data_IF_582362579819
#
_entry.id   IF_582362579819
#
_cell.length_a   1.000
_cell.length_b   1.000
_cell.length_c   1.000
_cell.angle_alpha   90.00
_cell.angle_beta   90.00
_cell.angle_gamma   90.00
#
_symmetry.space_group_name_H-M   'P 1'
#
loop_
_entity.id
_entity.type
_entity.pdbx_description
1 polymer ?
#
# COMPACT_ATOMS: atom_id res chain seq x y z
N UNK A 1 8.91 34.75 23.00
CA UNK A 1 7.44 35.53 21.87
C UNK A 1 7.91 35.02 20.64
N UNK A 2 7.54 33.54 20.58
CA UNK A 2 6.22 32.83 19.86
C UNK A 2 6.15 33.20 18.45
N UNK A 3 6.83 32.68 17.61
CA UNK A 3 6.80 32.28 16.33
C UNK A 3 5.65 31.79 15.97
N UNK A 4 4.40 32.42 15.15
CA UNK A 4 3.93 32.07 14.56
C UNK A 4 3.93 31.36 13.22
N UNK A 5 3.21 29.81 13.17
CA UNK A 5 3.14 29.26 11.89
C UNK A 5 3.50 28.08 12.27
N UNK A 6 2.72 26.59 12.66
CA UNK A 6 2.62 25.44 12.02
C UNK A 6 1.43 24.82 12.40
N UNK A 7 0.37 25.34 12.28
CA UNK A 7 -1.09 24.81 11.98
C UNK A 7 -1.45 24.61 10.14
N UNK A 8 -0.69 23.13 10.18
CA UNK A 8 -1.02 22.97 8.75
C UNK A 8 -1.87 21.49 9.74
N UNK A 9 -3.18 21.01 8.96
CA UNK A 9 -3.48 19.67 9.31
C UNK A 9 -3.01 18.84 9.36
N UNK A 10 -2.77 17.56 10.51
CA UNK A 10 -1.78 16.63 11.04
C UNK A 10 -1.79 15.41 9.76
N UNK A 11 -1.08 15.76 8.53
CA UNK A 11 -0.21 14.97 7.77
C UNK A 11 0.72 14.34 9.13
N UNK A 12 0.74 12.80 9.64
CA UNK A 12 1.80 12.19 10.12
C UNK A 12 2.91 12.45 9.40
N UNK A 13 3.94 12.45 9.61
CA UNK A 13 4.85 12.05 8.67
C UNK A 13 4.75 10.99 7.59
N UNK A 14 5.01 11.22 6.68
CA UNK A 14 5.25 9.50 5.48
C UNK A 14 6.46 9.19 6.49
N UNK A 15 6.11 7.92 7.23
CA UNK A 15 7.29 7.55 8.06
C UNK A 15 8.61 6.71 7.21
N UNK A 16 9.70 7.05 8.00
CA UNK A 16 10.73 7.24 6.77
C UNK A 16 11.44 6.03 6.34
N UNK A 17 10.43 5.34 6.62
CA UNK A 17 10.93 3.83 6.90
C UNK A 17 9.68 2.76 5.60
N UNK A 18 9.19 3.34 4.60
CA UNK A 18 8.57 2.51 3.87
C UNK A 18 9.21 1.77 2.83
N UNK A 19 9.30 0.55 2.99
CA UNK A 19 10.31 -0.56 1.95
C UNK A 19 9.35 -0.82 1.06
N UNK A 20 9.70 -0.33 -0.22
CA UNK A 20 9.17 -1.20 -1.85
C UNK A 20 9.92 -2.03 -2.19
N UNK A 21 8.97 -3.06 -2.53
CA UNK A 21 9.39 -4.06 -3.13
C UNK A 21 8.86 -4.76 -3.70
N UNK A 22 8.97 -6.05 -5.13
CA UNK A 22 8.15 -6.97 -5.36
C UNK A 22 7.07 -7.69 -4.96
N UNK A 23 5.56 -7.83 -5.42
CA UNK A 23 4.75 -8.28 -4.54
C UNK A 23 5.24 -9.81 -4.88
N UNK A 24 4.91 -10.59 -3.15
CA UNK A 24 4.65 -11.88 -2.98
C UNK A 24 3.57 -12.39 -3.31
N UNK A 25 3.75 -13.78 -3.43
CA UNK A 25 2.01 -14.70 -2.97
C UNK A 25 1.00 -14.08 -1.55
N UNK A 26 1.85 -14.57 -0.69
CA UNK A 26 1.69 -14.25 0.73
C UNK A 26 0.66 -12.28 0.71
N UNK A 27 1.24 -11.18 -0.02
CA UNK A 27 0.92 -10.73 0.01
C UNK A 27 -0.60 -10.11 -0.49
N UNK A 28 -0.64 -11.00 -1.35
CA UNK A 28 -2.12 -10.76 -2.04
C UNK A 28 -3.51 -10.50 -1.14
N UNK A 29 -3.50 -11.50 0.18
CA UNK A 29 -4.61 -11.44 0.88
C UNK A 29 -4.81 -9.09 1.67
N UNK A 30 -3.68 -9.13 2.12
CA UNK A 30 -2.85 -7.58 2.20
C UNK A 30 -3.54 -6.43 1.22
N UNK A 31 -2.90 -7.02 -0.58
CA UNK A 31 -3.59 -6.03 -1.24
C UNK A 31 -4.93 -6.50 -1.34
N UNK A 32 -6.11 -7.37 -1.70
CA UNK A 32 -7.41 -7.11 -1.80
C UNK A 32 -7.50 -6.64 -0.53
N UNK A 33 -7.15 -6.46 0.99
CA UNK A 33 -7.55 -6.02 1.55
C UNK A 33 -7.69 -4.02 1.57
N UNK A 34 -6.23 -3.90 1.11
CA UNK A 34 -6.27 -2.62 0.60
C UNK A 34 -6.79 -1.94 -0.39
N UNK A 35 -7.41 -2.06 -1.20
CA UNK A 35 -8.51 -2.37 -2.60
C UNK A 35 -9.86 -2.11 -1.98
N UNK A 36 -10.01 -3.25 -0.98
CA UNK A 36 -11.35 -3.18 -0.13
C UNK A 36 -11.59 -1.19 0.67
N UNK A 37 -10.39 -1.20 0.95
CA UNK A 37 -10.91 0.52 2.11
C UNK A 37 -9.99 1.41 0.76
N UNK A 38 -9.75 1.32 -0.18
CA UNK A 38 -9.33 2.37 -0.66
C UNK A 38 -9.89 2.75 -2.26
N UNK A 39 -10.77 1.44 -2.74
CA UNK A 39 -11.26 1.96 -3.72
C UNK A 39 -12.63 1.28 -4.06
N UNK A 40 -13.64 2.03 -4.60
CA UNK A 40 -14.47 0.85 -4.70
C UNK A 40 -14.79 -0.04 -5.51
N UNK A 41 -13.72 -0.15 -6.63
CA UNK A 41 -13.65 -0.87 -7.41
C UNK A 41 -13.39 -2.31 -6.71
N UNK A 42 -14.19 -3.16 -7.20
CA UNK A 42 -13.42 -4.50 -5.97
C UNK A 42 -13.34 -5.57 -6.94
N UNK A 43 -12.06 -6.49 -6.41
CA UNK A 43 -12.29 -8.18 -7.60
C UNK A 43 -11.71 -9.11 -6.29
N UNK A 44 -12.42 -10.37 -6.53
CA UNK A 44 -12.61 -11.29 -6.23
C UNK A 44 -10.46 -12.24 -6.33
N UNK A 45 -10.21 -13.14 -5.50
CA UNK A 45 -9.05 -13.41 -5.55
C UNK A 45 -8.67 -13.88 -6.27
N UNK A 46 -9.54 -14.59 -7.13
CA UNK A 46 -8.96 -15.50 -8.65
C UNK A 46 -8.35 -14.25 -9.96
N UNK A 47 -9.19 -12.97 -9.79
CA UNK A 47 -8.26 -11.48 -10.37
C UNK A 47 -6.87 -11.67 -9.63
N UNK A 48 -6.49 -11.32 -8.43
CA UNK A 48 -5.35 -11.37 -7.58
C UNK A 48 -4.45 -12.12 -8.68
N UNK A 49 -4.35 -13.91 -8.10
CA UNK A 49 -4.05 -14.91 -8.95
C UNK A 49 -3.63 -14.46 -9.94
N UNK A 50 -4.62 -14.43 -10.90
CA UNK A 50 -4.01 -13.95 -11.93
C UNK A 50 -3.14 -13.29 -12.76
N UNK A 51 -2.97 -12.33 -12.09
CA UNK A 51 -1.79 -11.19 -12.14
C UNK A 51 -0.81 -12.00 -11.57
N UNK A 52 -0.12 -12.33 -10.42
CA UNK A 52 0.58 -12.66 -9.63
C UNK A 52 1.74 -13.83 -10.62
N UNK A 53 0.33 -14.94 -11.16
CA UNK A 53 0.85 -15.87 -11.96
C UNK A 53 1.30 -15.38 -13.35
N UNK A 54 0.46 -14.33 -14.34
CA UNK A 54 0.33 -13.93 -15.04
C UNK A 54 1.95 -12.67 -15.39
N UNK A 55 2.36 -12.18 -14.62
CA UNK A 55 3.40 -11.08 -14.65
C UNK A 55 3.59 -10.88 -13.23
N UNK A 56 4.56 -11.64 -12.49
CA UNK A 56 4.94 -11.88 -11.27
C UNK A 56 5.81 -10.36 -10.57
N UNK A 57 6.47 -9.95 -12.28
CA UNK A 57 7.42 -9.15 -11.54
C UNK A 57 6.67 -7.43 -11.91
N UNK A 58 5.40 -7.60 -12.09
CA UNK A 58 4.87 -6.15 -12.60
C UNK A 58 4.39 -5.67 -11.21
N UNK A 59 3.62 -6.28 -10.05
CA UNK A 59 3.32 -6.06 -8.54
C UNK A 59 4.32 -5.44 -7.66
N UNK A 60 4.02 -4.39 -7.58
CA UNK A 60 4.29 -3.97 -5.98
C UNK A 60 3.92 -3.54 -4.74
N UNK A 61 4.19 -3.73 -3.75
CA UNK A 61 4.21 -3.25 -2.13
C UNK A 61 5.05 -2.56 -1.35
N UNK A 62 4.48 -1.69 -0.95
CA UNK A 62 4.80 -0.32 0.33
C UNK A 62 4.71 -1.26 1.35
N UNK A 63 5.93 -1.40 2.26
CA UNK A 63 4.96 -1.93 3.77
C UNK A 63 6.31 -0.99 4.53
N UNK A 64 5.20 -0.79 5.87
CA UNK A 64 6.13 -0.35 6.66
C UNK A 64 7.79 -1.35 7.42
N UNK A 65 9.08 -0.65 7.31
CA UNK A 65 9.73 -1.53 8.03
C UNK A 65 9.28 -1.70 9.78
N UNK A 66 9.28 -3.04 9.83
CA UNK A 66 9.24 -3.65 11.09
C UNK A 66 10.34 -2.92 12.14
#
# INVERSE_FOLDING_TARGET
MGRIGKHYYGLHKIDEKMNLRVAKADDLLNTQHCNLLCLPENYQMKYYFYHALSWPQLSYVAEDDK
#
